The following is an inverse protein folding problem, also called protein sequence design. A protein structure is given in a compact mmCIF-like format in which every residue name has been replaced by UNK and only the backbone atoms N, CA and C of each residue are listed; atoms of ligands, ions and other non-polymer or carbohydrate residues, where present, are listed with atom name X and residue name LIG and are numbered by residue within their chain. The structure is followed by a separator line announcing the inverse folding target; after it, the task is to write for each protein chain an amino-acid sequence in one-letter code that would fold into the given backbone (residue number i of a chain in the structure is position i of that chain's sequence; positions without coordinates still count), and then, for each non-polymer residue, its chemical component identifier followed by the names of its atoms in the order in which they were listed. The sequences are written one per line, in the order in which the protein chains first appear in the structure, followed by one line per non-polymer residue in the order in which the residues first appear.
data_IF_819540435722
#
_entry.id   IF_819540435722
#
_cell.length_a   1.000
_cell.length_b   1.000
_cell.length_c   1.000
_cell.angle_alpha   90.00
_cell.angle_beta   90.00
_cell.angle_gamma   90.00
#
_symmetry.space_group_name_H-M   'P 1'
#
loop_
_entity.id
_entity.type
_entity.pdbx_description
1 polymer ?
#
# COMPACT_ATOMS: atom_id res chain seq x y z
N UNK A 1 -13.94 7.05 44.04
CA UNK A 1 -12.58 6.18 44.45
C UNK A 1 -11.69 6.29 43.10
N UNK A 2 -10.29 7.33 43.36
CA UNK A 2 -9.58 6.72 41.97
C UNK A 2 -8.88 5.64 41.87
N UNK A 3 -8.49 4.75 41.25
CA UNK A 3 -7.70 4.16 41.19
C UNK A 3 -6.48 4.62 40.38
N UNK A 4 -5.69 4.99 41.52
CA UNK A 4 -4.18 5.16 40.74
C UNK A 4 -3.40 3.75 40.19
N UNK A 5 -3.53 3.56 38.92
CA UNK A 5 -2.99 2.55 38.10
C UNK A 5 -0.60 3.15 38.90
N UNK A 6 -0.49 2.27 39.87
CA UNK A 6 1.04 2.40 39.91
C UNK A 6 2.13 1.28 38.79
N UNK A 7 2.39 1.62 37.66
CA UNK A 7 2.82 1.04 37.10
C UNK A 7 4.32 1.22 37.67
N UNK A 8 4.54 0.05 37.87
CA UNK A 8 6.11 -0.29 38.88
C UNK A 8 7.68 0.08 37.58
N UNK A 9 8.48 0.72 38.11
CA UNK A 9 9.48 1.37 37.09
C UNK A 9 10.12 -0.27 36.74
N UNK A 10 9.95 -1.38 37.48
CA UNK A 10 10.03 -2.82 36.17
C UNK A 10 9.58 -2.95 35.02
N UNK A 11 8.26 -2.57 35.05
CA UNK A 11 7.57 -2.53 34.05
C UNK A 11 7.58 -2.10 32.62
N UNK A 12 7.90 -0.45 33.31
CA UNK A 12 8.89 0.61 32.34
C UNK A 12 9.93 -0.05 31.60
N UNK A 13 10.81 -0.27 32.43
CA UNK A 13 11.74 -1.06 31.51
C UNK A 13 11.76 -2.05 30.35
N UNK A 14 10.82 -3.31 30.78
CA UNK A 14 10.48 -4.24 29.99
C UNK A 14 9.69 -3.60 28.73
N UNK A 15 8.34 -2.76 28.99
CA UNK A 15 8.27 -2.00 27.89
C UNK A 15 9.50 -1.02 26.79
N UNK A 16 10.27 -0.44 27.73
CA UNK A 16 11.28 0.51 26.50
C UNK A 16 12.21 -0.42 25.77
N UNK A 17 12.77 -1.75 26.55
CA UNK A 17 13.69 -2.61 25.90
C UNK A 17 12.97 -3.12 25.04
N UNK A 18 11.51 -3.59 25.31
CA UNK A 18 10.23 -4.47 23.75
C UNK A 18 9.89 -3.01 22.74
N UNK A 19 10.02 -2.21 22.98
CA UNK A 19 10.16 -0.86 21.45
C UNK A 19 11.42 -0.58 21.23
N UNK A 20 12.41 -0.74 21.69
CA UNK A 20 13.93 -0.48 21.34
C UNK A 20 14.11 -2.09 20.48
N UNK A 21 13.84 -3.39 20.87
CA UNK A 21 13.94 -4.18 19.67
C UNK A 21 12.83 -4.46 18.89
N UNK A 22 11.91 -3.60 18.93
CA UNK A 22 11.03 -3.36 17.79
C UNK A 22 11.41 -2.57 16.79
N UNK A 23 12.16 -1.03 17.10
CA UNK A 23 12.32 0.24 16.37
C UNK A 23 13.64 -0.66 15.58
N UNK A 24 14.59 -1.53 16.24
CA UNK A 24 15.57 -1.54 15.73
C UNK A 24 15.37 -3.12 14.55
N UNK A 25 14.53 -3.76 14.85
CA UNK A 25 13.89 -4.79 13.63
C UNK A 25 13.52 -3.80 12.74
N UNK A 26 12.35 -3.08 12.71
CA UNK A 26 11.78 -2.09 11.68
C UNK A 26 12.64 -1.45 11.10
N UNK A 27 13.86 -0.65 11.80
CA UNK A 27 14.97 -0.34 10.84
C UNK A 27 15.64 -1.28 9.80
N UNK A 28 15.68 -2.55 10.20
CA UNK A 28 16.14 -3.68 9.33
C UNK A 28 15.15 -4.09 8.05
N UNK A 29 13.60 -3.58 8.58
CA UNK A 29 12.64 -4.15 7.77
C UNK A 29 12.84 -2.84 6.63
N UNK A 30 12.69 -1.55 6.77
CA UNK A 30 12.58 -0.49 6.26
C UNK A 30 13.61 -0.10 4.98
N UNK A 31 14.71 -0.98 5.31
CA UNK A 31 16.02 -1.40 4.68
C UNK A 31 15.44 -2.28 3.71
N UNK A 32 14.26 -3.49 3.52
CA UNK A 32 14.06 -4.21 2.71
C UNK A 32 12.98 -4.24 2.15
N UNK A 33 12.36 -3.10 2.07
CA UNK A 33 10.83 -3.36 2.12
C UNK A 33 10.69 -2.48 0.31
N UNK A 34 11.80 -1.65 0.11
CA UNK A 34 11.85 -1.22 -1.19
C UNK A 34 11.62 -1.82 -2.25
N UNK A 35 10.90 -2.76 -1.98
CA UNK A 35 10.35 -3.73 -3.45
C UNK A 35 9.21 -5.02 -2.77
N UNK A 36 8.60 -3.93 -2.52
CA UNK A 36 6.69 -4.48 -2.01
C UNK A 36 5.74 -4.76 -3.93
N UNK A 37 6.73 -5.67 -4.54
CA UNK A 37 5.95 -6.21 -5.58
C UNK A 37 6.11 -7.57 -5.21
N UNK A 38 4.30 -7.47 -5.58
CA UNK A 38 3.50 -9.35 -5.18
C UNK A 38 4.89 -9.89 -6.40
N UNK A 39 5.45 -10.79 -5.95
CA UNK A 39 6.77 -11.72 -6.79
C UNK A 39 6.04 -12.84 -7.70
N UNK A 40 4.84 -13.07 -6.71
CA UNK A 40 3.64 -14.43 -7.16
C UNK A 40 2.33 -13.82 -7.97
N UNK A 41 2.82 -14.17 -9.42
CA UNK A 41 1.24 -13.54 -9.98
C UNK A 41 0.50 -14.84 -10.34
N UNK A 42 0.40 -16.04 -9.86
CA UNK A 42 -0.54 -17.27 -10.16
C UNK A 42 -1.80 -17.09 -9.93
N UNK A 43 -1.67 -16.14 -8.08
CA UNK A 43 -3.23 -16.46 -8.17
C UNK A 43 -4.09 -15.30 -9.15
N UNK A 44 -3.24 -13.85 -9.47
CA UNK A 44 -3.88 -12.77 -10.77
C UNK A 44 -4.07 -13.89 -11.68
N UNK A 45 -2.84 -14.49 -12.36
CA UNK A 45 -3.54 -15.38 -14.00
C UNK A 45 -4.65 -15.90 -13.47
N UNK A 46 -4.36 -17.20 -12.53
CA UNK A 46 -5.62 -18.28 -11.99
C UNK A 46 -6.96 -17.09 -12.28
N UNK A 47 -7.29 -16.08 -11.60
CA UNK A 47 -8.28 -14.97 -11.26
C UNK A 47 -8.92 -14.34 -12.31
N UNK A 48 -7.66 -13.51 -13.19
CA UNK A 48 -7.83 -12.85 -14.47
C UNK A 48 -7.56 -13.36 -15.50
N UNK A 49 -6.96 -14.71 -15.77
CA UNK A 49 -6.01 -15.15 -17.05
C UNK A 49 -4.72 -14.42 -17.53
N UNK A 50 -4.02 -15.17 -17.80
CA UNK A 50 -2.61 -14.11 -18.92
C UNK A 50 -3.15 -13.09 -19.95
N UNK A 51 -4.61 -13.75 -20.45
CA UNK A 51 -4.26 -12.82 -21.70
C UNK A 51 -4.95 -11.56 -21.05
N UNK A 52 -6.18 -11.55 -20.12
CA UNK A 52 -6.35 -9.79 -19.84
C UNK A 52 -5.77 -9.45 -18.88
N UNK A 53 -4.32 -9.66 -18.60
CA UNK A 53 -3.35 -8.96 -17.74
C UNK A 53 -2.76 -8.54 -18.80
N UNK A 54 -2.24 -9.00 -19.67
CA UNK A 54 -1.58 -8.82 -20.94
C UNK A 54 -2.40 -7.56 -21.53
N UNK A 55 -3.67 -8.30 -21.98
CA UNK A 55 -4.04 -6.59 -22.64
C UNK A 55 -4.25 -5.53 -21.91
N UNK A 56 -4.66 -5.72 -20.88
CA UNK A 56 -4.18 -4.01 -19.17
C UNK A 56 -2.88 -3.62 -20.00
N UNK A 57 -1.61 -4.78 -19.10
CA UNK A 57 -0.56 -3.99 -19.78
C UNK A 57 0.11 -3.33 -20.98
N UNK A 58 -0.10 -3.93 -22.39
CA UNK A 58 -0.28 -3.35 -23.28
C UNK A 58 -1.32 -2.14 -23.41
N UNK A 59 -2.14 -1.97 -23.11
CA UNK A 59 -3.40 -0.71 -22.98
C UNK A 59 -2.66 0.79 -22.23
N UNK A 60 -1.67 0.13 -21.44
CA UNK A 60 -1.16 1.30 -20.60
C UNK A 60 0.70 1.00 -20.82
N UNK A 61 0.88 0.89 -21.86
CA UNK A 61 2.04 1.21 -22.77
C UNK A 61 3.29 0.48 -22.33
N UNK A 62 2.88 -1.46 -22.39
CA UNK A 62 3.66 -2.05 -21.23
C UNK A 62 4.32 -1.74 -19.85
N UNK A 63 3.55 -0.86 -19.30
CA UNK A 63 3.95 -0.37 -17.97
C UNK A 63 3.81 -1.48 -16.94
N UNK A 64 4.18 -2.05 -15.57
CA UNK A 64 3.76 -2.34 -14.94
C UNK A 64 2.54 -2.59 -14.10
N UNK A 65 1.47 -3.28 -13.98
CA UNK A 65 0.27 -3.08 -13.67
C UNK A 65 0.70 -3.52 -12.04
N UNK A 66 0.30 -2.51 -11.05
CA UNK A 66 -0.12 -2.46 -9.84
C UNK A 66 -1.02 -3.89 -9.43
N UNK A 67 -0.35 -4.91 -8.50
CA UNK A 67 -1.33 -5.86 -8.04
C UNK A 67 -1.05 -5.97 -6.55
N UNK A 68 -2.24 -5.69 -5.76
CA UNK A 68 -2.53 -5.94 -4.72
C UNK A 68 -3.86 -7.00 -4.26
N UNK A 69 -3.04 -7.24 -3.11
CA UNK A 69 -3.39 -9.30 -2.08
C UNK A 69 -3.52 -8.49 -0.77
N UNK A 70 -4.62 -9.08 -0.66
CA UNK A 70 -4.48 -8.86 1.13
C UNK A 70 -5.61 -9.96 1.08
N UNK A 71 -4.95 -11.22 1.84
CA UNK A 71 -5.56 -12.68 2.35
C UNK A 71 -5.63 -13.02 1.46
N UNK A 72 -7.12 -13.75 0.75
CA UNK A 72 -7.26 -13.68 -0.41
C UNK A 72 -8.09 -13.31 -1.41
N UNK A 73 -8.03 -12.10 -1.26
CA UNK A 73 -8.70 -10.89 -2.06
C UNK A 73 -7.36 -10.45 -2.89
N UNK A 74 -8.05 -9.97 -4.09
CA UNK A 74 -7.18 -9.87 -5.09
C UNK A 74 -7.49 -8.63 -6.14
N UNK A 75 -6.85 -7.68 -6.53
CA UNK A 75 -7.03 -6.58 -7.57
C UNK A 75 -6.02 -6.10 -7.91
N UNK A 76 -5.89 -5.72 -9.52
CA UNK A 76 -5.46 -5.30 -10.25
C UNK A 76 -5.78 -3.82 -10.78
N UNK A 77 -4.92 -3.34 -10.70
CA UNK A 77 -4.63 -1.60 -11.09
C UNK A 77 -3.42 -1.39 -12.19
N UNK A 78 -4.11 -0.21 -12.82
CA UNK A 78 -3.20 -0.07 -13.91
C UNK A 78 -2.04 0.74 -12.93
N UNK A 79 -0.78 1.13 -13.96
CA UNK A 79 0.14 1.90 -13.56
C UNK A 79 -0.09 3.32 -13.42
N UNK A 80 0.26 3.93 -12.34
CA UNK A 80 -0.06 5.62 -12.67
C UNK A 80 0.75 6.17 -13.51
N UNK A 81 0.11 7.48 -14.22
CA UNK A 81 0.66 8.50 -14.99
C UNK A 81 1.10 9.60 -14.38
N UNK A 82 1.82 10.84 -14.90
CA UNK A 82 1.99 11.88 -14.45
C UNK A 82 1.00 12.62 -13.87
N UNK A 83 -0.13 12.38 -14.52
CA UNK A 83 -1.50 13.82 -14.31
C UNK A 83 -1.68 12.29 -12.95
N UNK A 84 -1.74 11.27 -13.17
CA UNK A 84 -2.27 10.99 -11.78
C UNK A 84 -1.54 11.19 -10.52
N UNK A 85 -0.55 11.33 -10.80
CA UNK A 85 0.65 11.68 -9.83
C UNK A 85 0.66 12.82 -9.19
N UNK A 86 -0.09 13.53 -9.82
CA UNK A 86 0.16 15.37 -9.54
C UNK A 86 -1.56 15.16 -8.81
N UNK A 87 -2.50 14.86 -9.59
CA UNK A 87 -4.13 14.88 -8.63
C UNK A 87 -3.33 13.95 -7.42
N UNK A 88 -3.07 13.14 -7.14
CA UNK A 88 -2.74 12.51 -5.91
C UNK A 88 -1.91 13.16 -4.81
N UNK A 89 -1.36 13.88 -5.54
CA UNK A 89 -0.44 15.10 -4.62
C UNK A 89 -1.05 16.53 -4.31
N UNK A 90 -1.79 16.78 -5.15
CA UNK A 90 -2.66 17.85 -4.91
C UNK A 90 -3.76 17.42 -3.83
N UNK A 91 -4.06 16.40 -3.98
CA UNK A 91 -5.50 15.73 -3.66
C UNK A 91 -4.53 15.31 -1.87
N UNK A 92 -3.63 15.35 -1.32
CA UNK A 92 -3.11 15.19 -0.52
C UNK A 92 -3.15 16.43 0.33
N UNK A 93 -2.69 17.45 -0.30
CA UNK A 93 -2.76 18.80 0.05
C UNK A 93 -3.99 20.02 0.69
N UNK A 94 -5.03 19.21 0.07
CA UNK A 94 -6.60 19.53 -0.02
C UNK A 94 -7.54 18.89 1.06
N UNK A 95 -7.39 17.56 0.87
CA UNK A 95 -8.48 16.86 1.07
C UNK A 95 -7.60 15.45 2.18
N UNK A 96 -6.62 15.90 2.48
CA UNK A 96 -5.57 14.89 3.20
C UNK A 96 -5.55 13.09 2.88
N UNK A 97 -4.41 12.86 3.10
CA UNK A 97 -4.16 11.20 2.51
C UNK A 97 -5.21 10.50 2.25
N UNK A 98 -5.81 10.32 3.43
CA UNK A 98 -7.14 8.90 3.12
C UNK A 98 -7.76 9.14 2.21
N UNK A 99 -8.37 10.55 1.98
CA UNK A 99 -9.02 10.97 0.45
C UNK A 99 -8.61 10.74 -1.04
N UNK A 100 -7.32 11.45 -0.48
CA UNK A 100 -6.02 11.28 -1.93
C UNK A 100 -5.89 9.85 -2.40
N UNK A 101 -5.81 8.91 -0.75
CA UNK A 101 -5.42 7.38 -1.78
C UNK A 101 -6.71 6.86 -2.01
N UNK A 102 -7.84 7.16 -1.74
CA UNK A 102 -9.00 6.01 -2.11
C UNK A 102 -9.44 6.94 -3.64
N UNK A 103 -9.26 8.09 -3.67
CA UNK A 103 -9.35 9.23 -5.09
C UNK A 103 -8.47 8.22 -6.13
N UNK A 104 -6.86 7.77 -5.78
CA UNK A 104 -6.29 7.17 -6.48
C UNK A 104 -6.41 5.77 -7.07
N UNK A 105 -6.67 5.28 -6.03
CA UNK A 105 -7.29 3.71 -5.96
C UNK A 105 -8.36 3.54 -6.99
N UNK A 106 -9.68 4.81 -6.88
CA UNK A 106 -10.39 4.41 -7.99
C UNK A 106 -10.02 4.75 -9.52
N UNK A 107 -9.14 5.78 -9.42
CA UNK A 107 -8.85 6.37 -10.86
C UNK A 107 -8.16 5.26 -11.41
N UNK A 108 -6.88 4.05 -10.98
CA UNK A 108 -6.20 3.23 -11.03
C UNK A 108 -6.86 1.95 -11.30
N UNK A 109 -8.12 1.75 -10.88
CA UNK A 109 -8.61 0.32 -10.38
C UNK A 109 -9.24 -0.21 -12.02
N UNK A 110 -9.01 -1.45 -12.10
CA UNK A 110 -9.32 -1.98 -13.43
C UNK A 110 -9.80 -3.36 -13.22
N UNK A 111 -9.78 -4.08 -11.87
CA UNK A 111 -10.37 -5.19 -11.52
C UNK A 111 -9.67 -5.79 -10.56
N UNK A 112 -11.03 -6.12 -9.68
CA UNK A 112 -10.74 -6.82 -8.24
C UNK A 112 -12.05 -7.46 -7.47
N UNK A 113 -11.37 -7.76 -6.12
CA UNK A 113 -12.51 -8.38 -4.97
C UNK A 113 -13.10 -6.56 -4.37
N UNK A 114 -13.80 -6.46 -4.27
CA UNK A 114 -14.54 -5.24 -3.99
C UNK A 114 -14.21 -4.85 -2.65
N UNK A 115 -14.38 -6.19 -2.02
CA UNK A 115 -14.36 -5.92 -0.34
C UNK A 115 -12.90 -5.65 0.25
N UNK A 116 -12.19 -5.69 -0.72
CA UNK A 116 -10.79 -4.44 -0.98
C UNK A 116 -10.75 -3.00 -0.65
N UNK A 117 -12.28 -2.56 -1.07
CA UNK A 117 -12.50 -1.26 -1.22
C UNK A 117 -13.92 -0.71 0.05
N UNK A 118 -14.37 -1.85 0.02
CA UNK A 118 -15.77 -1.99 1.17
C UNK A 118 -15.49 -2.04 2.52
N UNK A 119 -14.68 -2.94 2.83
CA UNK A 119 -14.59 -3.05 4.20
C UNK A 119 -12.94 -2.59 4.86
N UNK A 120 -13.06 -1.79 5.78
CA UNK A 120 -12.43 -0.79 6.51
C UNK A 120 -10.83 -1.36 6.83
N UNK A 121 -10.84 -2.55 6.99
CA UNK A 121 -9.45 -3.12 7.83
C UNK A 121 -8.54 -3.91 6.49
N UNK A 122 -9.43 -4.11 5.36
CA UNK A 122 -8.89 -4.37 4.17
C UNK A 122 -8.53 -3.15 3.27
N UNK A 123 -9.27 -2.18 3.24
CA UNK A 123 -9.15 -1.06 2.95
C UNK A 123 -7.77 0.01 3.75
N UNK A 124 -7.77 -0.59 4.85
CA UNK A 124 -6.18 0.31 5.17
C UNK A 124 -5.21 -0.84 4.87
N UNK A 125 -5.45 -2.19 4.67
CA UNK A 125 -3.85 -3.04 4.12
C UNK A 125 -4.01 -2.56 2.57
N UNK A 126 -4.98 -2.12 1.45
CA UNK A 126 -4.94 -1.33 0.74
C UNK A 126 -4.17 -0.14 0.68
N UNK A 127 -4.17 0.60 1.60
CA UNK A 127 -4.28 2.32 1.34
C UNK A 127 -2.34 2.01 1.61
N UNK A 128 -1.97 1.11 2.95
CA UNK A 128 -0.76 0.86 3.34
C UNK A 128 -0.12 0.76 1.70
N UNK A 129 -0.49 -0.72 1.00
CA UNK A 129 0.20 -1.00 -0.27
C UNK A 129 0.38 0.41 -1.19
N UNK A 130 -0.34 0.79 -1.48
CA UNK A 130 -0.48 1.76 -2.44
C UNK A 130 0.12 2.86 -2.07
N UNK A 131 0.04 3.56 -1.41
CA UNK A 131 1.03 4.74 -0.65
C UNK A 131 2.11 4.33 -0.57
N UNK A 132 2.98 3.33 -0.31
CA UNK A 132 4.27 2.96 -0.41
C UNK A 132 4.50 2.40 -1.88
N UNK A 133 4.15 2.07 -2.64
CA UNK A 133 3.49 1.84 -4.54
C UNK A 133 4.16 3.18 -4.95
N UNK A 134 3.11 4.17 -4.68
CA UNK A 134 3.23 5.96 -5.23
C UNK A 134 4.54 6.81 -4.46
N UNK A 135 5.12 6.28 -3.76
CA UNK A 135 6.41 6.98 -2.71
C UNK A 135 7.48 6.28 -3.15
N UNK A 136 7.52 5.18 -4.00
CA UNK A 136 8.76 4.50 -4.71
C UNK A 136 8.36 5.18 -6.30
N UNK A 137 7.55 5.66 -6.65
CA UNK A 137 7.27 5.81 -7.97
C UNK A 137 7.24 7.23 -8.11
N UNK A 138 6.92 8.47 -7.23
CA UNK A 138 7.40 9.35 -6.80
C UNK A 138 9.13 9.94 -7.23
N UNK A 139 9.54 9.10 -6.17
CA UNK A 139 10.89 9.10 -6.40
C UNK A 139 11.92 8.41 -7.37
N UNK A 140 11.31 7.76 -8.40
CA UNK A 140 11.83 7.55 -9.75
C UNK A 140 10.83 9.24 -10.45
N UNK A 141 10.15 9.12 -10.38
CA UNK A 141 9.73 10.53 -11.11
C UNK A 141 10.16 11.84 -11.39
N UNK A 142 10.75 12.40 -9.52
CA UNK A 142 11.64 13.59 -9.55
C UNK A 142 12.92 13.44 -9.57
N UNK A 143 13.49 11.91 -9.91
CA UNK A 143 14.93 11.99 -9.65
C UNK A 143 15.60 11.83 -11.13
N UNK A 144 14.78 11.96 -12.33
CA UNK A 144 14.98 11.68 -13.94
C UNK A 144 14.74 13.74 -14.14
#
# INVERSE_FOLDING_TARGET
MKQSITTTEKESGKLTSVFAKRRSAEAVKEAQTTKSEVKDRTPFIKKFSEEKLSGWKSEYGNRELIYLKVDDKLAVLRPPLADDLGDYLTAIGTNGMTKAVAMIVESLWLDGDYELIEDEDMFIAVFLQINNILEGKKGEFFRA
#
